data_IF_523420248794
#
_entry.id   IF_523420248794
#
_cell.length_a   1.000
_cell.length_b   1.000
_cell.length_c   1.000
_cell.angle_alpha   90.00
_cell.angle_beta   90.00
_cell.angle_gamma   90.00
#
_symmetry.space_group_name_H-M   'P 1'
#
loop_
_entity.id
_entity.type
_entity.pdbx_description
1 polymer ?
#
# COMPACT_ATOMS: atom_id res chain seq x y z
N UNK A 1 -1.42 -27.06 21.97
CA UNK A 1 -1.88 -25.70 22.64
C UNK A 1 -1.27 -24.95 20.83
N UNK A 2 -2.22 -24.53 19.83
CA UNK A 2 -1.88 -23.58 18.81
C UNK A 2 -2.56 -22.60 18.47
N UNK A 3 -3.56 -22.43 19.21
CA UNK A 3 -4.79 -21.45 18.84
C UNK A 3 -4.49 -20.08 18.98
N UNK A 4 -3.68 -19.72 20.46
CA UNK A 4 -3.22 -18.58 20.90
C UNK A 4 -2.17 -17.91 19.63
N UNK A 5 -0.89 -18.38 19.76
CA UNK A 5 -0.43 -18.11 18.56
C UNK A 5 -0.53 -17.69 17.35
N UNK A 6 -1.47 -18.72 16.42
CA UNK A 6 -2.35 -18.65 15.33
C UNK A 6 -2.90 -17.17 15.63
N UNK A 7 -3.79 -16.16 17.01
CA UNK A 7 -4.95 -15.25 16.79
C UNK A 7 -3.73 -14.34 16.77
N UNK A 8 -2.75 -14.52 17.21
CA UNK A 8 -2.54 -13.38 17.23
C UNK A 8 -1.20 -12.86 16.32
N UNK A 9 -0.96 -14.04 15.31
CA UNK A 9 -0.96 -14.27 14.29
C UNK A 9 -1.64 -13.23 13.06
N UNK A 10 -2.84 -14.10 13.19
CA UNK A 10 -3.90 -13.55 12.06
C UNK A 10 -4.20 -11.78 12.84
N UNK A 11 -4.45 -11.50 14.00
CA UNK A 11 -4.32 -10.07 14.17
C UNK A 11 -3.19 -9.07 13.57
N UNK A 12 -2.30 -9.18 13.09
CA UNK A 12 -0.92 -9.22 13.20
C UNK A 12 -1.61 -8.96 11.33
N UNK A 13 -1.51 -10.22 10.78
CA UNK A 13 -1.32 -9.93 9.06
C UNK A 13 -3.07 -9.25 9.21
N UNK A 14 -3.95 -8.97 9.38
CA UNK A 14 -5.02 -8.09 9.40
C UNK A 14 -4.69 -7.01 9.29
N UNK A 15 -3.87 -6.65 9.97
CA UNK A 15 -3.20 -5.01 10.68
C UNK A 15 -2.42 -4.55 9.03
N UNK A 16 -1.69 -5.85 8.96
CA UNK A 16 -1.17 -5.03 7.48
C UNK A 16 -1.41 -5.99 6.12
N UNK A 17 -2.53 -6.50 6.40
CA UNK A 17 -2.97 -6.69 4.80
C UNK A 17 -3.01 -5.71 3.49
N UNK A 18 -3.36 -4.47 3.97
CA UNK A 18 -4.33 -3.74 2.85
C UNK A 18 -3.02 -3.09 2.28
N UNK A 19 -1.58 -3.28 3.52
CA UNK A 19 -0.17 -2.45 2.97
C UNK A 19 0.57 -3.30 2.63
N UNK A 20 0.16 -4.80 2.63
CA UNK A 20 0.57 -6.06 2.02
C UNK A 20 0.48 -6.19 0.36
N UNK A 21 -1.22 -5.80 -0.20
CA UNK A 21 -2.10 -5.90 -1.11
C UNK A 21 -1.19 -4.56 -1.95
N UNK A 22 -1.23 -3.53 -1.16
CA UNK A 22 -0.50 -2.39 -2.42
C UNK A 22 0.39 -2.60 -2.31
N UNK A 23 1.46 -3.13 -1.94
CA UNK A 23 3.04 -2.93 -2.16
C UNK A 23 3.87 -2.05 -0.83
N UNK A 24 3.64 -1.76 -0.49
CA UNK A 24 3.59 -0.85 0.93
C UNK A 24 4.07 -1.11 1.63
N UNK A 25 5.21 -2.48 2.04
CA UNK A 25 5.34 -3.56 2.77
C UNK A 25 6.70 -3.89 2.51
N UNK A 26 7.66 -3.79 3.61
CA UNK A 26 9.39 -4.13 3.37
C UNK A 26 9.18 -5.97 2.93
N UNK A 27 10.53 -6.19 1.98
CA UNK A 27 10.44 -7.66 1.87
C UNK A 27 10.18 -8.67 3.14
N UNK A 28 10.70 -8.74 4.17
CA UNK A 28 10.62 -9.62 5.03
C UNK A 28 9.32 -9.34 5.60
N UNK A 29 8.63 -8.32 5.96
CA UNK A 29 7.28 -8.34 6.24
C UNK A 29 6.48 -9.56 5.61
N UNK A 30 6.53 -8.89 4.51
CA UNK A 30 6.28 -9.43 2.72
C UNK A 30 6.08 -10.95 2.79
N UNK A 31 7.03 -12.00 3.06
CA UNK A 31 7.38 -12.90 2.92
C UNK A 31 6.69 -13.81 4.37
N UNK A 32 6.71 -12.83 5.32
CA UNK A 32 6.26 -13.34 6.58
C UNK A 32 4.41 -13.92 6.18
N UNK A 33 3.75 -11.94 5.85
CA UNK A 33 2.35 -12.53 5.71
C UNK A 33 2.14 -13.82 4.76
N UNK A 34 2.86 -13.40 3.01
CA UNK A 34 2.94 -14.66 1.86
C UNK A 34 2.34 -16.11 3.25
N UNK A 35 3.53 -16.44 3.91
CA UNK A 35 3.92 -17.60 4.47
C UNK A 35 2.29 -17.80 5.58
N UNK A 36 1.39 -17.04 6.10
CA UNK A 36 0.75 -17.15 6.90
C UNK A 36 -0.78 -17.25 6.06
N UNK A 37 -0.67 -16.92 5.36
CA UNK A 37 -1.88 -16.82 3.63
C UNK A 37 -2.22 -18.40 3.28
N UNK A 38 -0.85 -19.02 3.31
CA UNK A 38 -0.42 -20.45 2.58
C UNK A 38 -1.53 -21.14 3.52
N UNK A 39 -1.34 -20.77 5.25
CA UNK A 39 -1.36 -21.64 6.09
C UNK A 39 -2.89 -21.70 6.89
N UNK A 40 -2.98 -20.59 6.97
CA UNK A 40 -4.35 -19.85 7.47
C UNK A 40 -5.91 -19.88 6.35
N UNK A 41 -6.41 -20.45 6.32
CA UNK A 41 -7.77 -20.03 5.84
C UNK A 41 -8.45 -18.86 5.87
N UNK A 42 -8.63 -18.54 7.30
CA UNK A 42 -9.20 -17.25 7.52
C UNK A 42 -8.55 -15.98 6.86
N UNK A 43 -7.38 -16.19 6.94
CA UNK A 43 -6.60 -14.71 6.37
C UNK A 43 -5.73 -15.02 5.01
N UNK A 44 -6.37 -16.00 4.51
CA UNK A 44 -6.11 -16.35 2.95
C UNK A 44 -7.58 -16.10 2.02
N UNK A 45 -8.64 -16.44 2.55
CA UNK A 45 -10.07 -16.15 2.12
C UNK A 45 -9.78 -13.96 2.29
N UNK A 46 -9.58 -13.73 3.12
CA UNK A 46 -9.54 -12.19 3.41
C UNK A 46 -9.10 -11.41 1.95
N UNK A 47 -7.47 -12.08 2.26
CA UNK A 47 -6.67 -11.50 1.48
C UNK A 47 -7.33 -11.67 -0.42
N UNK A 48 -7.91 -12.83 -0.73
CA UNK A 48 -8.74 -13.14 -1.90
C UNK A 48 -9.39 -12.45 -1.76
N UNK A 49 -10.38 -11.90 -0.80
CA UNK A 49 -11.61 -11.07 -1.29
C UNK A 49 -11.66 -9.65 -1.69
N UNK A 50 -10.65 -9.18 -0.68
CA UNK A 50 -9.84 -8.04 -1.03
C UNK A 50 -8.91 -7.52 -2.38
N UNK A 51 -8.67 -8.75 -2.71
CA UNK A 51 -7.78 -8.48 -4.31
C UNK A 51 -8.96 -8.71 -5.20
N UNK A 52 -9.80 -9.69 -5.13
CA UNK A 52 -10.78 -9.79 -6.22
C UNK A 52 -12.00 -8.23 -6.03
N UNK A 53 -11.79 -7.57 -4.85
CA UNK A 53 -12.50 -5.82 -4.74
C UNK A 53 -11.64 -5.35 -5.81
N UNK A 54 -9.69 -4.92 -5.57
CA UNK A 54 -9.30 -4.30 -5.88
C UNK A 54 -9.12 -3.95 -7.66
N UNK A 55 -9.06 -5.97 -7.97
CA UNK A 55 -9.50 -6.24 -9.44
C UNK A 55 -10.37 -5.63 -10.00
N UNK A 56 -11.39 -5.93 -9.44
CA UNK A 56 -12.71 -5.06 -9.70
C UNK A 56 -12.82 -3.54 -10.19
N UNK A 57 -12.68 -3.05 -8.86
CA UNK A 57 -12.57 -1.75 -8.74
C UNK A 57 -11.51 -1.20 -10.33
N UNK A 58 -10.12 -1.84 -10.61
CA UNK A 58 -9.31 -1.66 -11.51
C UNK A 58 -9.79 -1.70 -12.85
N UNK A 59 -10.45 -2.94 -12.74
CA UNK A 59 -11.29 -3.16 -14.27
C UNK A 59 -12.61 -2.26 -14.25
N UNK A 60 -13.04 -1.04 -13.38
CA UNK A 60 -13.66 -0.11 -13.59
C UNK A 60 -13.30 0.98 -13.48
N UNK A 61 -12.38 1.23 -13.55
CA UNK A 61 -11.42 2.54 -13.62
C UNK A 61 -11.70 3.19 -14.82
N UNK A 62 -11.81 4.38 -15.08
CA UNK A 62 -10.76 5.19 -16.49
C UNK A 62 -9.09 5.34 -16.09
N UNK A 63 -8.47 4.39 -17.37
CA UNK A 63 -7.74 4.56 -17.24
C UNK A 63 -6.87 6.32 -16.87
N UNK A 64 -5.89 6.41 -16.83
CA UNK A 64 -5.78 7.91 -16.31
C UNK A 64 -4.85 8.51 -17.96
N UNK A 65 -5.57 9.43 -18.32
CA UNK A 65 -5.12 10.08 -19.53
C UNK A 65 -3.14 10.20 -19.61
N UNK A 66 -2.79 10.06 -20.60
CA UNK A 66 -1.34 10.02 -20.36
C UNK A 66 -0.66 11.73 -20.24
N UNK A 67 -1.59 12.35 -20.74
CA UNK A 67 -1.36 13.50 -21.03
C UNK A 67 -1.20 14.02 -19.45
N UNK A 68 -2.13 13.59 -18.70
CA UNK A 68 -2.20 14.11 -17.10
C UNK A 68 -1.44 13.22 -16.07
N UNK A 69 -0.69 12.27 -16.23
CA UNK A 69 0.70 11.73 -15.77
C UNK A 69 1.91 12.32 -16.24
N UNK A 70 2.22 12.76 -17.45
CA UNK A 70 3.26 13.78 -17.69
C UNK A 70 3.23 14.97 -16.93
N UNK A 71 1.95 15.94 -17.25
CA UNK A 71 1.37 16.84 -16.10
C UNK A 71 2.09 16.80 -15.14
N UNK A 72 1.54 15.49 -14.20
CA UNK A 72 1.86 15.45 -13.01
C UNK A 72 3.39 14.95 -12.37
N UNK A 73 4.16 14.38 -13.42
CA UNK A 73 5.45 13.60 -13.80
C UNK A 73 6.60 15.30 -13.49
N UNK A 74 6.19 15.87 -14.38
CA UNK A 74 6.60 17.68 -14.19
C UNK A 74 6.82 18.29 -13.41
N UNK A 75 5.46 18.62 -12.77
CA UNK A 75 5.09 19.55 -11.77
C UNK A 75 6.01 18.54 -9.95
N UNK A 76 6.22 17.59 -10.08
CA UNK A 76 6.69 16.63 -9.69
C UNK A 76 9.06 17.41 -9.84
N UNK A 77 9.27 17.25 -10.81
CA UNK A 77 10.17 17.54 -11.31
C UNK A 77 10.39 18.96 -10.89
N UNK A 78 9.45 20.06 -11.22
CA UNK A 78 9.45 21.38 -10.63
C UNK A 78 9.20 21.46 -9.29
N UNK A 79 8.90 20.81 -8.61
CA UNK A 79 9.17 20.93 -7.15
C UNK A 79 10.43 20.25 -6.74
N UNK A 80 10.79 19.41 -6.48
CA UNK A 80 12.50 19.56 -6.43
C UNK A 80 13.43 20.53 -6.88
N UNK A 81 13.38 21.19 -8.39
CA UNK A 81 14.33 22.16 -8.68
C UNK A 81 14.41 23.61 -7.96
N UNK A 82 13.12 23.99 -7.73
CA UNK A 82 12.78 25.28 -6.86
C UNK A 82 13.59 24.91 -5.89
N UNK A 83 14.40 26.19 -5.40
CA UNK A 83 14.99 26.60 -4.13
C UNK A 83 13.36 26.61 -3.24
N UNK A 84 13.80 26.45 -2.40
CA UNK A 84 12.98 26.30 -1.04
C UNK A 84 13.05 27.43 -1.21
N UNK A 85 11.85 28.83 -1.41
CA UNK A 85 12.19 30.23 -1.15
C UNK A 85 12.20 30.27 0.72
N UNK A 86 13.22 31.13 1.08
CA UNK A 86 13.32 30.97 2.90
C UNK A 86 13.30 32.02 2.85
N UNK A 87 11.61 32.49 2.53
CA UNK A 87 10.99 34.08 2.84
C UNK A 87 10.04 33.88 3.85
N UNK A 88 10.50 33.50 5.11
CA UNK A 88 10.05 33.30 6.35
C UNK A 88 10.53 34.17 7.29
N UNK A 89 11.14 34.81 7.25
CA UNK A 89 11.77 36.00 8.46
C UNK A 89 10.95 37.27 9.00
N UNK A 90 9.88 36.81 9.88
CA UNK A 90 9.27 37.88 10.67
C UNK A 90 10.94 37.93 11.21
N UNK A 91 11.28 39.44 11.60
CA UNK A 91 11.67 39.88 12.35
C UNK A 91 12.10 41.41 12.37
N UNK A 92 11.21 42.48 12.83
CA UNK A 92 11.92 43.86 12.66
C UNK A 92 11.08 45.17 12.16
#
# INVERSE_FOLDING_TARGET
>A
MAGTKDMASCMQVARQLHAYLDGEIDDVTARRIARHLEVCRRCGLEASTYTEIKSALVRRGEPVPDEALERLRRFGEDLVDQPRDESGDETG
#
